data_IF_723411571452
#
_entry.id   IF_723411571452
#
_cell.length_a   1.000
_cell.length_b   1.000
_cell.length_c   1.000
_cell.angle_alpha   90.00
_cell.angle_beta   90.00
_cell.angle_gamma   90.00
#
_symmetry.space_group_name_H-M   'P 1'
#
loop_
_entity.id
_entity.type
_entity.pdbx_description
1 polymer ?
#
# COMPACT_ATOMS: atom_id res chain seq x y z
N UNK A 1 12.26 -8.56 -16.59
CA UNK A 1 11.33 -7.96 -16.59
C UNK A 1 11.19 -7.22 -15.00
N UNK A 2 10.75 -6.41 -14.59
CA UNK A 2 10.54 -6.06 -13.13
C UNK A 2 9.66 -6.74 -12.70
N UNK A 3 8.28 -6.51 -13.28
CA UNK A 3 7.03 -7.85 -12.99
C UNK A 3 7.39 -9.18 -12.69
N UNK A 4 8.17 -9.58 -13.40
CA UNK A 4 8.74 -11.42 -13.34
C UNK A 4 9.53 -11.56 -11.93
N UNK A 5 10.37 -10.65 -11.55
CA UNK A 5 11.66 -10.35 -10.95
C UNK A 5 10.87 -10.25 -9.40
N UNK A 6 9.61 -9.44 -9.36
CA UNK A 6 9.26 -8.88 -8.24
C UNK A 6 7.84 -10.50 -8.03
N UNK A 7 7.84 -11.03 -8.61
CA UNK A 7 6.75 -12.18 -8.79
C UNK A 7 7.26 -13.31 -8.28
N UNK A 8 9.03 -13.59 -8.62
CA UNK A 8 9.35 -14.56 -8.18
C UNK A 8 10.17 -14.26 -6.81
N UNK A 9 10.56 -13.11 -6.58
CA UNK A 9 10.90 -13.00 -5.03
C UNK A 9 9.58 -12.92 -4.47
N UNK A 10 8.50 -12.48 -4.45
CA UNK A 10 7.01 -12.95 -3.54
C UNK A 10 7.23 -13.79 -3.12
N UNK A 11 6.72 -15.24 -4.17
CA UNK A 11 7.16 -16.78 -4.06
C UNK A 11 8.23 -17.04 -3.13
N UNK A 12 9.37 -16.89 -3.11
CA UNK A 12 10.94 -17.33 -2.64
C UNK A 12 10.58 -16.62 -0.89
N UNK A 13 9.91 -15.46 -0.74
CA UNK A 13 9.94 -14.90 0.35
C UNK A 13 8.26 -15.49 1.14
N UNK A 14 8.29 -16.74 0.57
CA UNK A 14 7.07 -17.32 1.22
C UNK A 14 5.64 -17.09 0.92
N UNK A 15 5.37 -15.44 0.52
CA UNK A 15 3.89 -15.50 -0.08
C UNK A 15 3.42 -16.18 -0.87
N UNK A 16 1.72 -16.82 -1.05
CA UNK A 16 1.22 -17.35 -1.27
C UNK A 16 0.37 -16.75 -2.83
N UNK A 17 0.33 -17.61 -3.85
CA UNK A 17 -0.33 -16.46 -4.58
C UNK A 17 -2.18 -17.46 -4.73
N UNK A 18 -2.86 -16.29 -4.37
CA UNK A 18 -4.61 -16.66 -4.46
C UNK A 18 -4.48 -16.31 -6.09
N UNK A 19 -4.01 -15.62 -7.07
CA UNK A 19 -4.26 -15.55 -8.42
C UNK A 19 -3.24 -15.17 -9.01
N UNK A 20 -2.63 -15.77 -10.20
CA UNK A 20 -1.79 -16.04 -11.02
C UNK A 20 -2.49 -15.96 -12.07
N UNK A 21 -1.88 -14.58 -12.88
CA UNK A 21 -2.38 -14.49 -13.58
C UNK A 21 -1.59 -14.56 -15.11
N UNK A 22 -1.63 -14.82 -16.31
CA UNK A 22 -0.51 -14.69 -17.68
C UNK A 22 0.19 -13.66 -17.47
N UNK A 23 1.29 -13.84 -17.83
CA UNK A 23 2.40 -12.90 -18.80
C UNK A 23 3.15 -13.42 -20.11
N UNK A 24 2.91 -12.31 -20.90
CA UNK A 24 2.75 -12.51 -22.23
C UNK A 24 3.65 -11.64 -22.76
N UNK A 25 5.17 -11.42 -22.81
CA UNK A 25 5.75 -10.52 -23.92
C UNK A 25 5.82 -8.82 -22.34
N UNK A 26 5.09 -8.26 -22.73
CA UNK A 26 4.19 -6.84 -22.37
C UNK A 26 2.95 -7.06 -21.64
N UNK A 27 2.25 -7.86 -21.83
CA UNK A 27 0.97 -7.75 -21.46
C UNK A 27 0.98 -9.12 -20.16
N UNK A 28 0.59 -8.49 -19.07
CA UNK A 28 0.46 -8.89 -18.09
C UNK A 28 -1.00 -8.78 -17.01
N UNK A 29 -1.20 -9.84 -16.62
CA UNK A 29 -2.57 -9.93 -15.80
C UNK A 29 -2.74 -9.55 -14.56
N UNK A 30 -3.73 -9.89 -13.99
CA UNK A 30 -3.78 -9.77 -12.60
C UNK A 30 -2.97 -10.80 -11.36
N UNK A 31 -2.24 -10.08 -10.72
CA UNK A 31 -1.86 -10.94 -9.88
C UNK A 31 -2.01 -10.87 -7.94
N UNK A 32 -2.49 -11.68 -7.46
CA UNK A 32 -2.72 -11.44 -6.15
C UNK A 32 -2.07 -12.68 -5.11
N UNK A 33 -1.18 -11.91 -4.26
CA UNK A 33 -0.78 -12.54 -3.11
C UNK A 33 -1.06 -12.56 -2.11
N UNK A 34 -1.12 -13.60 -1.06
CA UNK A 34 -1.51 -13.36 0.24
C UNK A 34 -0.80 -13.73 1.32
N UNK A 35 -0.81 -13.92 2.23
CA UNK A 35 0.56 -14.31 3.46
C UNK A 35 1.47 -13.44 3.04
N UNK A 36 1.64 -12.10 2.79
CA UNK A 36 2.31 -10.95 2.77
C UNK A 36 3.26 -10.91 3.80
N UNK A 37 4.90 -11.18 3.70
CA UNK A 37 5.60 -10.82 5.50
C UNK A 37 5.81 -8.87 4.91
N UNK A 38 4.96 -8.58 5.55
CA UNK A 38 5.19 -6.83 5.55
C UNK A 38 7.32 -6.43 5.49
N UNK A 39 8.25 -7.56 6.24
CA UNK A 39 9.62 -7.06 5.26
C UNK A 39 9.72 -7.37 4.27
N UNK A 40 9.03 -7.99 2.98
CA UNK A 40 9.16 -8.49 1.69
C UNK A 40 9.33 -7.18 1.01
N UNK A 41 9.71 -7.82 -0.28
CA UNK A 41 9.77 -6.92 -1.29
C UNK A 41 8.32 -6.81 -2.04
N UNK A 42 7.38 -7.73 -1.84
CA UNK A 42 6.00 -7.07 -2.17
C UNK A 42 5.46 -6.57 -1.28
N UNK A 43 5.57 -6.14 -0.28
CA UNK A 43 4.93 -5.27 0.67
C UNK A 43 5.43 -3.81 0.61
N UNK A 44 6.91 -3.81 0.39
CA UNK A 44 7.83 -2.35 0.28
C UNK A 44 7.96 -1.63 -1.13
N UNK A 45 8.10 -2.73 -2.01
CA UNK A 45 8.46 -2.52 -2.88
C UNK A 45 7.25 -1.89 -4.19
N UNK A 46 7.04 -0.89 -4.67
CA UNK A 46 6.28 -0.14 -6.01
C UNK A 46 6.59 -0.77 -7.34
N UNK A 47 5.18 -1.93 -7.88
CA UNK A 47 5.07 -2.65 -8.72
C UNK A 47 5.25 -1.93 -10.08
N UNK A 48 4.02 -0.58 -9.71
CA UNK A 48 4.06 -0.29 -11.47
C UNK A 48 3.19 -1.35 -12.06
N UNK A 49 2.52 -2.86 -11.59
CA UNK A 49 1.81 -3.29 -12.20
C UNK A 49 0.54 -4.16 -11.70
N UNK A 50 -0.06 -4.77 -12.23
CA UNK A 50 -1.56 -5.18 -12.09
C UNK A 50 -0.91 -6.58 -10.71
N UNK A 51 -0.33 -5.99 -9.78
CA UNK A 51 0.12 -7.01 -8.68
C UNK A 51 -0.56 -6.60 -7.08
N UNK A 52 -1.65 -7.13 -6.70
CA UNK A 52 -1.80 -7.07 -5.20
C UNK A 52 -1.25 -7.43 -4.30
N UNK A 53 -0.39 -6.91 -3.42
CA UNK A 53 0.20 -7.70 -1.89
C UNK A 53 -1.37 -7.55 -0.98
N UNK A 54 -1.61 -8.28 -0.64
CA UNK A 54 -2.79 -8.81 0.80
C UNK A 54 -1.99 -8.92 2.11
N UNK A 55 -1.83 -7.66 3.01
CA UNK A 55 -1.49 -7.89 4.68
C UNK A 55 -2.39 -8.67 4.92
N UNK A 56 -2.16 -9.47 6.39
CA UNK A 56 -3.35 -9.63 7.83
C UNK A 56 -2.67 -8.18 9.04
N UNK A 57 -3.38 -7.62 8.69
CA UNK A 57 -3.45 -7.11 10.78
C UNK A 57 -4.22 -7.81 11.50
N UNK A 58 -3.75 -7.98 12.60
CA UNK A 58 -4.59 -8.46 13.99
C UNK A 58 -5.65 -7.45 14.76
N UNK A 59 -5.33 -6.22 14.88
CA UNK A 59 -5.95 -5.38 15.12
C UNK A 59 -6.13 -4.29 14.23
N UNK A 60 -6.40 -3.25 14.69
CA UNK A 60 -6.65 -1.54 14.37
C UNK A 60 -5.58 -1.34 14.56
N UNK A 61 -4.46 -1.55 16.06
CA UNK A 61 -2.99 -1.05 15.94
C UNK A 61 -2.04 -1.47 15.40
N UNK A 62 -2.16 -2.83 15.02
CA UNK A 62 -1.17 -3.01 13.85
C UNK A 62 -1.57 -3.04 12.35
N UNK A 63 -2.74 -2.60 12.26
CA UNK A 63 -3.45 -2.23 10.44
C UNK A 63 -2.99 -0.98 10.61
N UNK A 64 -2.91 -0.01 11.19
CA UNK A 64 -2.30 1.31 11.12
C UNK A 64 -0.09 1.33 11.29
N UNK A 65 0.29 0.54 12.06
CA UNK A 65 1.26 0.28 11.62
C UNK A 65 1.55 -0.14 10.52
N UNK A 66 1.13 -1.47 9.95
CA UNK A 66 1.40 -2.22 8.74
C UNK A 66 1.06 -0.70 7.35
N UNK A 67 -0.06 -0.05 7.68
CA UNK A 67 -0.17 0.80 6.64
C UNK A 67 0.55 2.29 6.48
N UNK A 68 1.13 2.68 7.80
CA UNK A 68 2.88 3.18 7.43
C UNK A 68 3.76 2.67 7.50
N UNK A 69 4.07 1.53 7.34
CA UNK A 69 5.62 0.53 7.69
C UNK A 69 5.94 0.85 5.89
N UNK A 70 6.07 1.66 5.05
CA UNK A 70 6.40 2.19 3.67
C UNK A 70 7.33 3.12 4.17
N UNK A 71 7.87 3.50 2.70
CA UNK A 71 8.71 4.63 2.61
C UNK A 71 7.59 5.88 1.88
N UNK A 72 6.70 5.97 1.51
CA UNK A 72 6.18 6.69 0.56
C UNK A 72 4.14 6.86 1.11
N UNK A 73 4.17 7.84 0.67
CA UNK A 73 3.30 8.90 1.46
C UNK A 73 1.96 9.41 0.69
N UNK A 74 1.74 8.78 -0.34
CA UNK A 74 1.07 9.17 -1.30
C UNK A 74 -0.39 9.22 -1.66
N UNK A 75 -1.01 8.20 -1.67
CA UNK A 75 -2.43 8.32 -0.80
C UNK A 75 -2.77 6.75 -0.20
N UNK A 76 -3.72 6.44 0.41
CA UNK A 76 -4.29 5.90 1.33
C UNK A 76 -6.07 5.69 1.16
N UNK A 77 -6.72 4.58 1.52
CA UNK A 77 -7.95 4.63 2.03
C UNK A 77 -8.20 3.72 2.91
N UNK A 78 -9.48 3.91 3.82
CA UNK A 78 -10.09 2.64 4.56
C UNK A 78 -12.00 2.82 4.63
N UNK A 79 -11.77 1.47 4.21
CA UNK A 79 -12.82 1.07 4.76
C UNK A 79 -13.93 0.43 5.86
N UNK A 80 -14.66 1.37 6.34
CA UNK A 80 -15.30 0.85 7.20
C UNK A 80 -17.06 1.51 7.16
N UNK A 81 -17.92 0.72 7.82
CA UNK A 81 -19.36 0.52 8.01
C UNK A 81 -18.91 1.71 9.24
N UNK A 82 -17.75 2.11 10.15
CA UNK A 82 -18.35 2.99 11.76
C UNK A 82 -17.36 4.45 10.98
N UNK A 83 -18.42 5.09 10.33
CA UNK A 83 -17.15 6.86 10.02
C UNK A 83 -16.85 7.37 11.31
N UNK A 84 -17.18 7.25 12.46
CA UNK A 84 -16.13 7.67 13.25
C UNK A 84 -14.91 7.75 13.70
N UNK A 85 -15.06 6.13 13.76
CA UNK A 85 -14.33 5.46 13.83
C UNK A 85 -13.05 5.41 12.89
N UNK A 86 -13.71 5.37 11.43
CA UNK A 86 -13.26 5.47 10.33
C UNK A 86 -12.18 6.68 10.21
N UNK A 87 -13.06 8.02 10.58
CA UNK A 87 -11.95 9.38 10.71
C UNK A 87 -11.13 9.32 11.59
N UNK A 88 -11.23 8.60 12.59
CA UNK A 88 -10.33 8.74 13.68
C UNK A 88 -8.85 8.24 13.41
N UNK A 89 -9.03 6.79 12.23
CA UNK A 89 -8.07 5.96 12.48
C UNK A 89 -7.65 6.80 11.33
N UNK A 90 -8.26 7.71 10.10
CA UNK A 90 -7.42 7.93 9.31
C UNK A 90 -6.42 9.51 9.07
N UNK A 91 -6.73 9.84 10.85
CA UNK A 91 -5.47 10.85 11.35
C UNK A 91 -4.44 10.41 11.75
N UNK A 92 -4.23 9.05 12.16
CA UNK A 92 -2.82 8.03 12.27
C UNK A 92 -2.07 8.19 10.75
N UNK A 93 -2.78 8.18 9.62
CA UNK A 93 -2.51 7.41 8.46
C UNK A 93 -1.30 8.11 7.86
N UNK A 94 -0.14 7.78 7.63
CA UNK A 94 1.06 8.90 7.31
C UNK A 94 0.97 8.99 5.76
N UNK A 95 0.11 9.70 4.92
CA UNK A 95 -0.72 9.99 3.23
C UNK A 95 -0.85 10.90 3.67
N UNK A 96 -0.67 11.83 2.45
CA UNK A 96 -1.33 13.54 1.58
C UNK A 96 -2.68 13.26 2.15
N UNK A 97 -2.96 12.18 1.39
CA UNK A 97 -4.22 12.00 0.85
C UNK A 97 -5.14 10.71 1.49
N UNK A 98 -6.09 10.40 2.21
CA UNK A 98 -7.04 9.48 2.72
C UNK A 98 -8.51 9.62 2.58
N UNK A 99 -9.02 8.32 1.90
CA UNK A 99 -10.42 8.31 1.51
C UNK A 99 -10.97 7.43 2.42
N UNK A 100 -12.15 8.06 2.57
CA UNK A 100 -13.36 6.78 3.68
C UNK A 100 -13.78 6.17 2.97
N UNK A 101 -14.23 5.09 2.13
CA UNK A 101 -14.86 4.33 1.78
C UNK A 101 -15.05 4.61 0.29
N UNK A 102 -14.00 4.79 0.02
CA UNK A 102 -13.19 4.41 -1.04
C UNK A 102 -12.68 4.18 -1.87
N UNK A 103 -11.50 4.20 -2.91
CA UNK A 103 -10.60 3.66 -3.46
C UNK A 103 -9.71 4.29 -3.25
N UNK A 104 -7.83 4.21 -3.01
CA UNK A 104 -6.95 5.39 -2.71
C UNK A 104 -6.63 5.84 -3.83
N UNK A 105 -7.15 5.29 -5.05
CA UNK A 105 -7.24 6.31 -6.68
C UNK A 105 -8.26 6.92 -6.70
N UNK A 106 -7.90 7.90 -6.14
CA UNK A 106 -9.39 9.31 -6.63
C UNK A 106 -8.45 11.05 -6.61
N UNK A 107 -8.47 11.60 -7.55
CA UNK A 107 -7.87 12.76 -8.01
C UNK A 107 -9.10 13.77 -7.99
N UNK A 108 -9.07 14.96 -7.24
CA UNK A 108 -10.32 16.11 -7.58
C UNK A 108 -9.06 17.85 -7.97
N UNK A 109 -9.32 18.20 -9.39
CA UNK A 109 -8.76 19.16 -9.87
C UNK A 109 -8.79 20.30 -8.74
N UNK A 110 -9.50 20.51 -7.30
CA UNK A 110 -10.02 21.40 -6.74
C UNK A 110 -9.20 20.99 -5.28
N UNK A 111 -8.68 19.71 -4.96
CA UNK A 111 -8.39 19.35 -3.66
C UNK A 111 -6.41 19.34 -4.21
N UNK A 112 -6.02 19.60 -2.68
CA UNK A 112 -4.52 19.89 -3.06
C UNK A 112 -4.25 17.74 -3.53
N UNK A 113 -3.31 17.57 -3.97
CA UNK A 113 -2.91 16.49 -4.80
C UNK A 113 -0.68 16.59 -4.63
N UNK A 114 -0.60 15.47 -3.49
CA UNK A 114 0.70 15.45 -3.18
C UNK A 114 1.27 13.85 -2.55
N UNK A 115 2.40 13.68 -2.18
CA UNK A 115 2.72 13.07 -1.68
C UNK A 115 4.18 12.94 -1.21
N UNK A 116 4.52 12.90 -0.11
CA UNK A 116 6.23 12.94 0.58
C UNK A 116 6.37 11.47 1.01
N UNK A 117 8.11 11.36 1.09
CA UNK A 117 8.24 10.02 1.55
C UNK A 117 8.10 9.95 2.95
N UNK A 118 8.13 9.38 3.95
CA UNK A 118 7.53 9.32 5.15
C UNK A 118 8.93 9.24 5.92
N UNK A 119 9.92 9.08 5.29
CA UNK A 119 11.75 9.39 5.75
C UNK A 119 11.75 11.13 5.53
N UNK A 120 11.57 11.63 4.81
CA UNK A 120 11.79 12.65 4.16
C UNK A 120 10.77 14.02 5.31
N UNK A 121 9.62 13.98 6.05
CA UNK A 121 9.01 14.37 6.57
C UNK A 121 9.88 13.99 7.92
N UNK A 122 9.95 13.09 9.22
CA UNK A 122 10.60 13.17 9.96
C UNK A 122 12.04 13.65 10.08
N UNK A 123 12.70 14.24 9.11
CA UNK A 123 13.77 15.02 8.78
C UNK A 123 13.42 16.71 8.91
N UNK A 124 12.33 16.87 8.42
CA UNK A 124 12.28 18.13 8.15
C UNK A 124 11.22 18.20 9.99
N UNK A 125 10.65 17.14 10.71
CA UNK A 125 10.11 18.03 11.90
C UNK A 125 11.56 18.07 12.92
N UNK A 126 12.68 16.86 12.56
CA UNK A 126 13.85 17.09 13.70
C UNK A 126 14.32 18.45 13.60
N UNK A 127 14.06 19.09 12.62
CA UNK A 127 14.86 20.26 12.23
C UNK A 127 14.22 21.79 12.50
N UNK A 128 13.20 21.65 12.92
CA UNK A 128 12.95 23.01 13.63
C UNK A 128 12.84 22.90 15.25
#
# INVERSE_FOLDING_TARGET
MKISHLMDKGISQGAKLALKGKIQDNIISRHIFTEVDPESVRAKEESFGPILPVLKAQDETHALFLANYTEYGLSSAVCTQDYERGSKFTLGIEADMTHINDTSVDDQTIAPFGGENIQDRDALMTSR
#
